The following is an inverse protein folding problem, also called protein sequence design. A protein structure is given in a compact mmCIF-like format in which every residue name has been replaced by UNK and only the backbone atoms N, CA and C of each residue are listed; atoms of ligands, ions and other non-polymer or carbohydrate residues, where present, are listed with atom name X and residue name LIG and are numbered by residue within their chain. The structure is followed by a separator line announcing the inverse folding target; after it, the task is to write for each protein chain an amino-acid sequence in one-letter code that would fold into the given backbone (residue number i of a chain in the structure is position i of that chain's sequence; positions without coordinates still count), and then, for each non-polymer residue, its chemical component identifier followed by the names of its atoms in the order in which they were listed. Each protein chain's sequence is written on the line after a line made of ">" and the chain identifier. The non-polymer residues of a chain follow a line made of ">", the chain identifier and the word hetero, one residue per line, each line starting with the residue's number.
data_IF_854353362496
#
_entry.id   IF_854353362496
#
_cell.length_a   1.000
_cell.length_b   1.000
_cell.length_c   1.000
_cell.angle_alpha   90.00
_cell.angle_beta   90.00
_cell.angle_gamma   90.00
#
_symmetry.space_group_name_H-M   'P 1'
#
loop_
_entity.id
_entity.type
_entity.pdbx_description
1 polymer ?
#
# COMPACT_ATOMS: atom_id res chain seq x y z
N UNK A 1 -4.20 -5.19 -19.53
CA UNK A 1 -3.30 -5.50 -18.10
C UNK A 1 -1.61 -4.38 -18.13
N UNK A 2 -1.74 -3.90 -16.85
CA UNK A 2 -0.90 -3.34 -15.80
C UNK A 2 -0.45 -3.56 -15.06
N UNK A 3 0.62 -2.88 -14.67
CA UNK A 3 1.03 -3.03 -13.07
C UNK A 3 0.99 -2.07 -12.35
N UNK A 4 0.45 -2.29 -11.68
CA UNK A 4 -0.35 -1.50 -10.38
C UNK A 4 -0.01 -1.45 -9.09
N UNK A 5 0.59 -0.23 -8.53
CA UNK A 5 0.91 0.10 -7.00
C UNK A 5 -0.45 0.38 -6.56
N UNK A 6 -0.75 -0.55 -5.50
CA UNK A 6 -2.07 0.34 -4.68
C UNK A 6 -1.55 0.48 -3.06
N UNK A 7 -1.19 1.62 -2.47
CA UNK A 7 -0.17 1.78 -1.08
C UNK A 7 -2.34 2.08 -0.42
N UNK A 8 -2.16 1.02 0.78
CA UNK A 8 -2.94 1.65 1.71
C UNK A 8 -1.94 2.12 3.26
N UNK A 9 -2.90 3.20 3.99
CA UNK A 9 -2.21 3.77 4.87
C UNK A 9 -2.95 3.72 6.07
N UNK A 10 -4.16 2.56 6.28
CA UNK A 10 -5.08 3.22 7.37
C UNK A 10 -5.25 2.03 8.50
N UNK A 11 -5.06 2.34 9.55
CA UNK A 11 -4.93 1.38 10.84
C UNK A 11 -5.87 0.48 11.30
N UNK A 12 -7.22 1.02 10.93
CA UNK A 12 -8.74 0.31 11.49
C UNK A 12 -8.95 -0.45 10.07
N UNK A 13 -9.14 -1.48 10.31
CA UNK A 13 -9.72 -2.84 9.07
C UNK A 13 -11.18 -2.55 9.01
N UNK A 14 -12.46 -2.21 9.78
CA UNK A 14 -13.88 -1.77 9.54
C UNK A 14 -14.07 -0.24 9.21
N UNK A 15 -12.93 0.35 8.61
CA UNK A 15 -13.03 1.82 8.32
C UNK A 15 -13.82 2.01 6.37
N UNK A 16 -13.93 3.10 6.65
CA UNK A 16 -14.35 3.44 5.33
C UNK A 16 -13.25 2.82 3.97
N UNK A 17 -11.87 3.45 4.46
CA UNK A 17 -10.72 3.38 3.47
C UNK A 17 -10.60 1.65 3.67
N UNK A 18 -10.65 1.06 4.85
CA UNK A 18 -10.53 -0.65 4.22
C UNK A 18 -11.27 -0.96 2.97
N UNK A 19 -12.27 -0.52 3.48
CA UNK A 19 -13.34 -1.26 2.35
C UNK A 19 -13.68 -0.86 1.24
N UNK A 20 -12.54 0.32 0.81
CA UNK A 20 -12.37 1.61 -0.72
C UNK A 20 -11.06 0.59 -0.90
N UNK A 21 -10.34 0.38 0.01
CA UNK A 21 -8.97 -1.00 -0.83
C UNK A 21 -9.44 -1.80 -1.03
N UNK A 22 -10.16 -2.74 -0.04
CA UNK A 22 -10.00 -4.27 -0.75
C UNK A 22 -10.97 -4.24 -2.01
N UNK A 23 -11.94 -3.00 -2.11
CA UNK A 23 -12.82 -2.62 -3.51
C UNK A 23 -12.04 -2.22 -4.57
N UNK A 24 -10.86 -1.60 -4.52
CA UNK A 24 -10.38 -1.39 -6.03
C UNK A 24 -8.88 -2.54 -6.24
N UNK A 25 -8.69 -3.46 -5.25
CA UNK A 25 -7.68 -4.64 -5.05
C UNK A 25 -8.71 -5.29 -5.93
N UNK A 26 -9.33 -5.88 -5.83
CA UNK A 26 -10.73 -6.65 -6.14
C UNK A 26 -11.11 -6.54 -8.24
N UNK A 27 -11.26 -5.29 -7.67
CA UNK A 27 -11.71 -4.77 -9.04
C UNK A 27 -10.66 -4.79 -9.89
N UNK A 28 -9.26 -4.04 -10.23
CA UNK A 28 -8.22 -4.31 -10.83
C UNK A 28 -7.72 -5.54 -11.16
N UNK A 29 -7.70 -6.50 -9.98
CA UNK A 29 -7.36 -7.54 -10.35
C UNK A 29 -8.11 -8.59 -11.21
N UNK A 30 -9.53 -8.46 -10.81
CA UNK A 30 -10.60 -8.76 -11.92
C UNK A 30 -10.40 -8.67 -13.40
N UNK A 31 -10.49 -7.04 -13.64
CA UNK A 31 -9.63 -6.37 -15.02
C UNK A 31 -8.65 -6.97 -15.26
N UNK A 32 -7.81 -7.91 -15.01
CA UNK A 32 -6.53 -8.36 -15.14
C UNK A 32 -5.29 -7.74 -15.54
N UNK A 33 -5.29 -7.22 -14.14
CA UNK A 33 -4.23 -6.14 -14.10
C UNK A 33 -3.50 -6.82 -13.11
N UNK A 34 -2.22 -7.01 -12.82
CA UNK A 34 -0.72 -7.11 -12.04
C UNK A 34 -1.37 -6.17 -10.84
N UNK A 35 -1.53 -6.52 -9.11
CA UNK A 35 -1.67 -5.60 -8.37
C UNK A 35 -0.31 -5.86 -7.39
N UNK A 36 0.32 -5.07 -7.11
CA UNK A 36 1.31 -4.81 -5.89
C UNK A 36 0.81 -4.25 -4.75
N UNK A 37 -0.22 -4.92 -3.45
CA UNK A 37 -0.72 -4.67 -2.55
C UNK A 37 -0.05 -4.03 -1.31
N UNK A 38 0.19 -3.11 -1.61
CA UNK A 38 1.08 -2.43 -0.14
C UNK A 38 0.77 -1.71 1.29
N UNK A 39 0.05 -2.49 1.92
CA UNK A 39 -0.26 -2.23 3.37
C UNK A 39 0.46 -1.30 4.21
N UNK A 40 0.89 -0.28 4.49
CA UNK A 40 1.47 0.12 5.58
C UNK A 40 1.55 -0.03 6.53
N UNK A 41 0.27 -0.41 7.24
CA UNK A 41 0.42 -0.56 8.52
C UNK A 41 0.65 -2.41 8.81
N UNK A 42 -0.23 -2.94 7.94
CA UNK A 42 0.21 -4.30 8.03
C UNK A 42 1.79 -5.05 7.66
N UNK A 43 2.46 -4.16 7.29
CA UNK A 43 3.80 -4.24 6.76
C UNK A 43 5.06 -3.73 8.01
N UNK A 44 3.99 -3.07 9.38
CA UNK A 44 5.01 -2.34 9.72
C UNK A 44 5.70 -1.28 9.76
N UNK A 45 5.40 -0.55 8.69
CA UNK A 45 6.55 0.34 7.55
C UNK A 45 6.66 1.46 8.87
N UNK A 46 7.74 1.43 9.05
CA UNK A 46 8.87 2.88 10.21
C UNK A 46 8.51 4.03 8.63
N UNK A 47 8.08 5.00 8.93
CA UNK A 47 7.86 6.19 8.40
C UNK A 47 8.88 7.13 8.68
N UNK A 48 9.75 6.76 9.71
CA UNK A 48 10.99 7.80 10.41
C UNK A 48 12.03 7.13 9.41
N UNK A 49 12.45 9.05 8.64
CA UNK A 49 13.88 8.52 7.86
C UNK A 49 15.06 8.87 8.64
N UNK A 50 16.05 7.50 8.96
CA UNK A 50 16.63 7.33 10.12
C UNK A 50 17.98 8.50 9.22
N UNK A 51 19.04 8.69 10.59
CA UNK A 51 20.36 9.22 10.20
C UNK A 51 21.22 8.64 9.32
N UNK A 52 21.21 7.08 9.45
CA UNK A 52 21.55 6.66 8.33
C UNK A 52 21.38 6.71 6.83
N UNK A 53 19.90 6.44 6.37
CA UNK A 53 19.80 6.79 5.70
C UNK A 53 20.22 7.82 4.99
N UNK A 54 19.78 8.83 5.63
CA UNK A 54 19.97 10.67 5.12
C UNK A 54 21.49 10.78 4.61
N UNK A 55 22.40 9.82 5.20
CA UNK A 55 23.71 10.20 4.79
C UNK A 55 24.09 9.14 3.96
N UNK A 56 23.48 8.10 3.18
CA UNK A 56 23.45 6.98 2.58
C UNK A 56 22.56 7.59 0.94
N UNK A 57 21.98 8.85 1.10
CA UNK A 57 21.06 9.15 0.13
C UNK A 57 22.01 10.47 -0.86
N UNK A 58 22.27 9.56 -1.60
CA UNK A 58 23.37 10.54 -2.94
C UNK A 58 22.69 10.87 -4.37
#
# INVERSE_FOLDING_TARGET
>A
MMNILVLYAHPVETSFNAGLHRTIVERLTAAGHMIDDCDLYAEDFDPRLTRAERLGYH
#
